data_IF_875196766868
#
_entry.id   IF_875196766868
#
_cell.length_a   1.000
_cell.length_b   1.000
_cell.length_c   1.000
_cell.angle_alpha   90.00
_cell.angle_beta   90.00
_cell.angle_gamma   90.00
#
_symmetry.space_group_name_H-M   'P 1'
#
loop_
_entity.id
_entity.type
_entity.pdbx_description
1 polymer ?
#
# COMPACT_ATOMS: atom_id res chain seq x y z
N UNK A 1 -13.70 -0.26 -13.13
CA UNK A 1 -13.76 0.70 -12.01
C UNK A 1 -11.91 0.63 -11.65
N UNK A 2 -11.53 1.48 -11.35
CA UNK A 2 -9.99 1.72 -10.96
C UNK A 2 -9.73 1.30 -9.17
N UNK A 3 -8.73 0.24 -9.32
CA UNK A 3 -8.48 -0.10 -7.80
C UNK A 3 -7.04 0.53 -7.04
N UNK A 4 -6.94 0.65 -6.14
CA UNK A 4 -5.90 1.35 -5.11
C UNK A 4 -5.20 0.05 -4.78
N UNK A 5 -4.20 -0.27 -5.17
CA UNK A 5 -3.35 -1.30 -4.20
C UNK A 5 -2.13 -0.27 -3.02
N UNK A 6 -2.33 -0.73 -1.87
CA UNK A 6 -1.76 -0.32 -1.13
C UNK A 6 -0.78 -1.03 -0.30
N UNK A 7 -0.13 -1.42 -0.46
CA UNK A 7 0.87 -2.56 0.58
C UNK A 7 1.45 -2.20 1.71
N UNK A 8 0.47 -1.19 2.73
CA UNK A 8 1.73 -0.47 3.89
C UNK A 8 1.50 -1.81 4.88
N UNK A 9 2.21 -1.57 5.80
CA UNK A 9 2.34 -2.21 6.86
C UNK A 9 2.50 -1.61 8.35
N UNK A 10 3.04 -0.41 8.29
CA UNK A 10 4.39 0.50 9.28
C UNK A 10 2.80 0.59 10.57
N UNK A 11 2.12 0.61 9.95
CA UNK A 11 0.46 1.19 10.85
C UNK A 11 0.24 0.14 11.88
N UNK A 12 0.72 -1.62 11.06
CA UNK A 12 0.01 -2.43 11.91
C UNK A 12 1.48 -2.72 13.39
N UNK A 13 2.06 -2.38 13.64
CA UNK A 13 3.10 -2.60 14.67
C UNK A 13 3.97 -3.46 13.77
N UNK A 14 4.81 -3.26 12.76
CA UNK A 14 5.21 -4.17 12.17
C UNK A 14 5.61 -5.81 11.68
N UNK A 15 4.44 -5.53 11.34
CA UNK A 15 3.71 -6.58 10.51
C UNK A 15 4.29 -6.53 9.00
N UNK A 16 5.34 -6.64 8.76
CA UNK A 16 6.04 -6.61 7.76
C UNK A 16 5.47 -7.74 6.31
N UNK A 17 4.99 -9.05 6.89
CA UNK A 17 4.19 -10.25 6.27
C UNK A 17 2.80 -9.43 5.88
N UNK A 18 2.01 -8.61 6.32
CA UNK A 18 0.85 -7.63 5.53
C UNK A 18 1.63 -7.27 4.13
N UNK A 19 2.74 -6.87 4.09
CA UNK A 19 3.33 -6.51 2.43
C UNK A 19 2.62 -8.01 1.44
N UNK A 20 3.37 -8.63 1.59
CA UNK A 20 2.91 -9.91 0.77
C UNK A 20 1.72 -10.40 1.19
N UNK A 21 0.73 -10.13 1.88
CA UNK A 21 -0.43 -10.55 1.92
C UNK A 21 -1.02 -9.66 1.36
N UNK A 22 -1.18 -8.38 1.07
CA UNK A 22 -2.00 -7.55 0.32
C UNK A 22 -1.74 -7.87 -1.19
N UNK A 23 0.00 -8.38 -1.77
CA UNK A 23 -0.11 -8.78 -3.43
C UNK A 23 -1.03 -10.21 -3.41
N UNK A 24 -0.82 -11.01 -2.56
CA UNK A 24 -1.29 -12.03 -2.40
C UNK A 24 -3.36 -11.92 -2.75
N UNK A 25 -3.64 -11.02 -2.19
CA UNK A 25 -5.35 -10.53 -2.16
C UNK A 25 -5.63 -10.33 -3.70
N UNK A 26 -4.51 -8.85 -3.91
CA UNK A 26 -4.55 -8.71 -5.19
C UNK A 26 -4.56 -10.00 -6.47
N UNK A 27 -3.79 -10.77 -5.98
CA UNK A 27 -4.15 -11.90 -6.97
C UNK A 27 -5.03 -12.38 -7.32
N UNK A 28 -5.52 -13.00 -5.87
CA UNK A 28 -6.81 -13.68 -6.06
C UNK A 28 -8.15 -12.32 -6.24
N UNK A 29 -8.01 -11.41 -6.16
CA UNK A 29 -9.19 -10.34 -6.60
C UNK A 29 -9.07 -10.57 -8.24
N UNK A 30 -8.00 -10.95 -8.62
CA UNK A 30 -7.62 -10.64 -10.16
C UNK A 30 -8.18 -12.06 -11.39
N UNK A 31 -7.87 -13.23 -10.55
CA UNK A 31 -8.18 -14.79 -10.59
C UNK A 31 -10.19 -14.44 -10.37
N UNK A 32 -10.54 -13.75 -9.47
CA UNK A 32 -12.09 -14.27 -9.72
C UNK A 32 -12.60 -13.02 -10.42
N UNK A 33 -12.06 -11.97 -11.10
CA UNK A 33 -12.63 -11.05 -12.03
C UNK A 33 -12.62 -11.65 -13.28
N UNK A 34 -12.71 -12.58 -13.48
CA UNK A 34 -12.82 -13.80 -15.26
C UNK A 34 -13.97 -13.30 -15.25
N UNK A 35 -14.27 -12.41 -16.96
CA UNK A 35 -13.45 -11.85 -17.70
C UNK A 35 -12.79 -10.52 -17.50
N UNK A 36 -13.03 -9.82 -16.38
CA UNK A 36 -13.29 -8.59 -16.53
C UNK A 36 -11.96 -8.60 -15.77
N UNK A 37 -11.44 -7.44 -16.47
CA UNK A 37 -9.58 -6.87 -16.49
C UNK A 37 -9.81 -5.75 -14.90
N UNK A 38 -8.98 -6.11 -13.75
CA UNK A 38 -9.49 -5.05 -12.57
C UNK A 38 -8.25 -3.80 -13.05
N UNK A 39 -8.47 -2.90 -13.25
CA UNK A 39 -7.26 -1.92 -13.59
C UNK A 39 -6.88 -1.57 -11.83
N UNK A 40 -5.58 -1.71 -11.60
CA UNK A 40 -4.95 -0.98 -10.03
C UNK A 40 -3.72 -0.41 -10.53
N UNK A 41 -3.76 1.24 -9.47
CA UNK A 41 -3.09 1.86 -9.20
C UNK A 41 -2.40 1.77 -8.16
N UNK A 42 -0.91 1.63 -8.07
CA UNK A 42 -0.16 1.08 -7.20
C UNK A 42 0.44 2.33 -5.96
N UNK A 43 0.11 2.18 -4.61
CA UNK A 43 1.20 2.79 -4.19
C UNK A 43 2.45 2.24 -3.63
N UNK A 44 3.65 2.66 -4.05
CA UNK A 44 4.96 2.10 -3.56
C UNK A 44 5.30 2.60 -2.44
N UNK A 45 5.24 1.12 -1.65
CA UNK A 45 5.54 0.36 -0.58
C UNK A 45 7.44 1.25 -0.34
N UNK A 46 7.05 1.75 0.90
CA UNK A 46 8.30 2.70 1.14
C UNK A 46 9.22 1.83 1.98
N UNK A 47 10.24 1.52 2.68
CA UNK A 47 11.11 0.36 3.35
C UNK A 47 12.55 0.77 3.21
N UNK A 48 12.68 2.34 4.44
CA UNK A 48 14.14 2.84 4.21
C UNK A 48 14.95 2.01 4.86
N UNK A 49 14.98 0.92 5.94
CA UNK A 49 15.33 0.35 6.24
C UNK A 49 14.54 -0.40 7.90
N UNK A 50 15.55 -0.90 8.63
CA UNK A 50 15.21 -1.60 9.60
C UNK A 50 13.77 -1.09 10.35
N UNK A 51 13.06 -1.75 11.16
CA UNK A 51 11.92 -0.99 11.73
C UNK A 51 12.47 -0.51 13.07
N UNK A 52 11.95 0.48 13.29
CA UNK A 52 12.80 1.89 14.12
C UNK A 52 11.27 2.52 14.47
N UNK A 53 11.17 2.95 15.80
CA UNK A 53 10.57 4.18 16.71
C UNK A 53 10.53 5.52 16.13
N UNK A 54 9.74 5.75 15.59
CA UNK A 54 10.15 7.73 15.54
C UNK A 54 9.24 8.71 16.45
N UNK A 55 9.34 8.99 17.36
CA UNK A 55 7.95 9.88 18.23
C UNK A 55 7.10 8.77 18.91
N UNK A 56 7.52 7.62 19.27
CA UNK A 56 6.37 6.44 19.53
C UNK A 56 5.63 5.67 18.48
N UNK A 57 6.15 6.12 17.16
CA UNK A 57 4.93 5.62 15.77
C UNK A 57 6.37 4.96 15.28
N UNK A 58 6.10 3.10 14.83
CA UNK A 58 6.82 2.50 14.41
C UNK A 58 7.01 3.22 12.75
N UNK A 59 8.41 3.39 12.34
CA UNK A 59 8.94 3.37 10.82
C UNK A 59 7.83 4.94 10.58
N UNK A 60 7.71 5.89 11.24
CA UNK A 60 7.01 6.68 11.11
C UNK A 60 7.40 7.70 9.62
N UNK A 61 8.27 7.70 9.47
CA UNK A 61 8.99 8.38 8.14
C UNK A 61 8.39 7.64 7.01
N UNK A 62 8.43 6.24 7.06
CA UNK A 62 8.26 5.28 5.86
C UNK A 62 6.58 5.53 5.68
N UNK A 63 6.04 5.27 6.92
CA UNK A 63 4.51 5.43 7.43
C UNK A 63 3.73 7.01 6.22
N UNK A 64 4.64 8.18 6.75
CA UNK A 64 3.88 9.33 6.36
C UNK A 64 4.37 9.91 4.97
N UNK A 65 5.63 8.86 4.19
CA UNK A 65 5.82 9.37 3.10
C UNK A 65 5.05 8.64 2.08
N UNK A 66 4.57 7.43 2.43
CA UNK A 66 3.49 6.66 1.50
C UNK A 66 2.35 7.39 1.48
N UNK A 67 1.90 7.62 3.05
CA UNK A 67 0.27 8.36 2.85
C UNK A 67 0.68 9.96 2.13
N UNK A 68 1.64 10.32 2.04
CA UNK A 68 2.20 11.62 1.12
C UNK A 68 1.96 11.20 -0.53
N UNK A 69 2.55 9.72 -0.96
CA UNK A 69 2.14 9.53 -2.58
C UNK A 69 0.56 9.04 -2.34
N UNK A 70 0.08 8.25 -1.84
CA UNK A 70 -1.23 7.93 -1.78
C UNK A 70 -2.01 9.01 -2.10
N UNK A 71 -1.67 10.20 -1.55
CA UNK A 71 -2.72 11.74 -1.62
C UNK A 71 -2.54 12.07 -2.65
N UNK A 72 -1.37 12.09 -3.02
CA UNK A 72 -1.30 12.84 -4.44
C UNK A 72 -1.30 12.17 -5.69
N UNK A 73 -1.48 10.76 -5.26
CA UNK A 73 -2.22 9.92 -6.39
C UNK A 73 -3.56 10.16 -6.47
N UNK A 74 -4.11 9.78 -5.24
CA UNK A 74 -5.64 9.60 -5.14
C UNK A 74 -6.35 11.50 -5.73
N UNK A 75 -5.20 12.25 -5.87
CA UNK A 75 -5.91 13.77 -6.17
C UNK A 75 -5.76 13.80 -7.56
N UNK A 76 -4.51 12.84 -8.18
CA UNK A 76 -4.26 13.54 -9.52
C UNK A 76 -5.26 12.30 -10.92
N UNK A 77 -6.05 11.01 -10.07
CA UNK A 77 -7.30 10.39 -10.28
C UNK A 77 -8.74 11.20 -10.48
N UNK A 78 -8.57 12.51 -10.18
CA UNK A 78 -9.72 12.82 -9.71
C UNK A 78 -10.00 13.98 -11.21
N UNK A 79 -11.29 13.76 -11.84
CA UNK A 79 -11.66 14.50 -12.94
C UNK A 79 -11.64 15.88 -12.83
#
# INVERSE_FOLDING_TARGET
>A
MTHIFFPQWQGSHGRADLAPSAAALRQAIDEAASPTAVQWVDIPLIETGQQHHEQGILSRGDLLGQLGHASQLIRSLRP
#
